data_IF_476277718688
#
_entry.id   IF_476277718688
#
_cell.length_a   1.000
_cell.length_b   1.000
_cell.length_c   1.000
_cell.angle_alpha   90.00
_cell.angle_beta   90.00
_cell.angle_gamma   90.00
#
_symmetry.space_group_name_H-M   'P 1'
#
loop_
_entity.id
_entity.type
_entity.pdbx_description
1 polymer ?
#
# COMPACT_ATOMS: atom_id res chain seq x y z
N UNK A 1 9.05 17.09 -5.22
CA UNK A 1 7.67 16.86 -4.84
C UNK A 1 7.07 18.31 -4.86
N UNK A 2 6.26 18.56 -6.06
CA UNK A 2 5.44 20.10 -6.01
C UNK A 2 3.85 20.22 -5.22
N UNK A 3 3.70 18.59 -4.83
CA UNK A 3 2.16 18.83 -4.20
C UNK A 3 1.73 17.66 -3.30
N UNK A 4 1.28 17.17 -2.58
CA UNK A 4 0.56 16.03 -1.82
C UNK A 4 -0.34 15.08 -3.03
N UNK A 5 -1.13 15.87 -3.95
CA UNK A 5 -2.26 15.18 -4.47
C UNK A 5 -1.83 15.25 -5.76
N UNK A 6 -0.46 15.29 -5.92
CA UNK A 6 -0.08 14.83 -7.74
C UNK A 6 -0.68 13.47 -7.79
N UNK A 7 -1.29 13.40 -9.23
CA UNK A 7 -2.47 12.76 -10.22
C UNK A 7 -1.26 11.08 -10.45
N UNK A 8 -1.82 9.90 -10.59
CA UNK A 8 -1.10 9.10 -10.70
C UNK A 8 -0.89 9.03 -12.58
N UNK A 9 0.54 8.74 -11.97
CA UNK A 9 1.25 8.42 -13.66
C UNK A 9 1.62 6.78 -13.98
N UNK A 10 0.76 6.02 -14.91
CA UNK A 10 1.23 5.33 -15.21
C UNK A 10 2.59 4.57 -15.83
N UNK A 11 3.21 6.09 -16.35
CA UNK A 11 4.70 5.99 -16.66
C UNK A 11 6.11 5.80 -15.46
N UNK A 12 5.45 6.09 -14.33
CA UNK A 12 6.11 6.02 -13.24
C UNK A 12 6.34 4.56 -12.70
N UNK A 13 7.00 4.27 -11.62
CA UNK A 13 6.82 3.22 -11.15
C UNK A 13 5.60 2.89 -9.83
N UNK A 14 4.98 1.89 -10.32
CA UNK A 14 3.58 1.48 -9.48
C UNK A 14 3.37 0.27 -9.17
N UNK A 15 2.29 -0.03 -8.29
CA UNK A 15 2.04 -1.47 -8.07
C UNK A 15 1.67 -2.70 -8.69
N UNK A 16 1.14 -2.00 -10.10
CA UNK A 16 0.38 -3.29 -11.20
C UNK A 16 1.38 -3.24 -12.09
N UNK A 17 2.84 -2.77 -12.00
CA UNK A 17 4.40 -3.40 -12.14
C UNK A 17 5.08 -4.25 -11.41
N UNK A 18 4.80 -4.90 -10.24
CA UNK A 18 5.35 -5.90 -9.41
C UNK A 18 5.00 -7.31 -10.21
N UNK A 19 5.86 -7.98 -9.69
CA UNK A 19 5.62 -9.23 -9.77
C UNK A 19 4.83 -10.30 -9.14
N UNK A 20 4.27 -11.20 -9.66
CA UNK A 20 3.26 -11.90 -8.59
C UNK A 20 4.18 -12.49 -7.33
N UNK A 21 5.58 -13.17 -7.42
CA UNK A 21 5.82 -13.80 -6.57
C UNK A 21 6.50 -12.78 -5.70
N UNK A 22 6.45 -11.54 -5.81
CA UNK A 22 6.14 -10.39 -4.66
C UNK A 22 4.81 -10.62 -3.58
N UNK A 23 3.88 -10.96 -4.26
CA UNK A 23 2.72 -10.62 -3.36
C UNK A 23 2.35 -12.30 -2.25
N UNK A 24 2.30 -11.74 -1.11
CA UNK A 24 2.86 -12.36 0.32
C UNK A 24 1.15 -12.79 0.32
N UNK A 25 -0.03 -11.76 0.50
CA UNK A 25 -1.27 -12.14 0.81
C UNK A 25 -2.15 -11.37 -0.23
N UNK A 26 -3.23 -12.03 -0.62
CA UNK A 26 -4.68 -11.14 -0.85
C UNK A 26 -5.82 -10.96 -0.17
N UNK A 27 -6.04 -10.16 0.28
CA UNK A 27 -7.25 -9.63 1.30
C UNK A 27 -8.49 -9.25 0.40
N UNK A 28 -9.25 -10.39 0.03
CA UNK A 28 -10.60 -9.88 -0.65
C UNK A 28 -11.52 -10.04 0.43
N UNK A 29 -12.31 -8.91 0.48
CA UNK A 29 -13.36 -8.69 0.86
C UNK A 29 -14.42 -9.19 0.43
N UNK A 30 -15.40 -9.88 1.08
CA UNK A 30 -16.89 -11.33 0.44
C UNK A 30 -17.65 -10.66 -0.62
N UNK A 31 -17.68 -8.97 -0.47
CA UNK A 31 -18.43 -8.70 -1.54
C UNK A 31 -17.81 -7.23 -2.45
N UNK A 32 -16.39 -7.56 -2.44
CA UNK A 32 -16.24 -6.03 -3.02
C UNK A 32 -15.32 -6.70 -3.71
N UNK A 33 -15.19 -5.90 -5.21
CA UNK A 33 -13.78 -5.98 -6.47
C UNK A 33 -12.92 -5.91 -5.76
N UNK A 34 -12.76 -4.97 -5.01
CA UNK A 34 -11.09 -4.26 -4.05
C UNK A 34 -10.01 -5.64 -3.75
N UNK A 35 -8.90 -5.31 -4.08
CA UNK A 35 -8.43 -6.23 -3.61
C UNK A 35 -6.87 -5.69 -2.74
N UNK A 36 -7.34 -5.92 -1.86
CA UNK A 36 -5.70 -5.38 -1.02
C UNK A 36 -4.86 -6.15 -0.85
N UNK A 37 -3.32 -5.86 -1.38
CA UNK A 37 -2.46 -6.63 -1.51
C UNK A 37 -1.40 -6.26 0.18
N UNK A 38 -0.86 -7.58 0.35
CA UNK A 38 0.11 -7.45 0.95
C UNK A 38 1.60 -8.19 0.23
N UNK A 39 2.43 -6.99 0.44
CA UNK A 39 3.41 -7.57 -0.62
C UNK A 39 4.89 -7.55 0.16
N UNK A 40 6.05 -7.94 -0.59
CA UNK A 40 7.35 -8.00 -0.08
C UNK A 40 7.78 -6.28 -0.68
N UNK A 41 8.61 -5.84 0.47
CA UNK A 41 9.09 -4.51 0.25
C UNK A 41 10.63 -5.18 0.33
N UNK A 42 11.10 -4.81 -1.55
CA UNK A 42 12.35 -5.32 -2.02
C UNK A 42 13.32 -3.92 -1.56
N UNK A 43 12.89 -3.21 -0.98
CA UNK A 43 14.15 -2.28 -0.08
C UNK A 43 13.44 -2.04 1.49
N UNK A 44 13.45 -2.85 2.23
CA UNK A 44 13.00 -3.24 3.92
C UNK A 44 13.79 -2.13 4.72
N UNK A 45 13.52 -1.11 4.88
CA UNK A 45 14.00 -0.25 5.99
C UNK A 45 14.23 -1.27 7.56
N UNK A 46 13.49 -2.34 7.74
CA UNK A 46 13.96 -3.10 8.86
C UNK A 46 13.35 -4.71 8.49
N UNK A 47 14.39 -5.61 8.81
CA UNK A 47 13.37 -6.82 8.76
C UNK A 47 11.94 -7.31 8.81
N UNK A 48 10.97 -7.63 7.95
CA UNK A 48 9.87 -8.61 8.28
C UNK A 48 9.05 -6.80 7.48
N UNK A 49 9.37 -6.23 6.86
CA UNK A 49 9.04 -4.91 6.63
C UNK A 49 8.02 -4.91 5.35
N UNK A 50 6.90 -5.22 4.84
CA UNK A 50 6.01 -5.44 4.09
C UNK A 50 5.33 -4.20 3.73
N UNK A 51 4.58 -4.01 2.61
CA UNK A 51 4.10 -2.85 1.85
C UNK A 51 2.03 -3.34 1.93
N UNK A 52 1.47 -2.73 2.39
CA UNK A 52 0.44 -2.23 2.48
C UNK A 52 -0.41 -1.86 1.26
N UNK A 53 -0.70 -2.60 0.10
CA UNK A 53 -0.89 -1.68 -1.18
C UNK A 53 -2.84 -2.00 -1.31
N UNK A 54 -3.48 -1.23 -1.10
CA UNK A 54 -4.84 -0.64 -1.06
C UNK A 54 -4.76 -0.50 -2.91
N UNK A 55 -6.26 -1.03 -3.42
CA UNK A 55 -6.06 -1.68 -4.69
C UNK A 55 -5.71 -0.96 -5.69
N UNK A 56 -5.04 -1.43 -6.52
CA UNK A 56 -3.41 -1.59 -7.74
C UNK A 56 -4.57 -0.86 -8.79
N UNK A 57 -5.65 -1.17 -8.95
CA UNK A 57 -6.57 -0.89 -10.22
C UNK A 57 -7.11 0.56 -10.17
N UNK A 58 -7.43 0.92 -8.77
CA UNK A 58 -7.58 2.00 -8.69
C UNK A 58 -7.14 3.12 -9.06
N UNK A 59 -5.37 3.20 -9.61
CA UNK A 59 -4.99 4.43 -9.70
C UNK A 59 -4.98 5.74 -9.41
N UNK A 60 -5.11 5.16 -8.03
CA UNK A 60 -4.83 6.63 -7.38
C UNK A 60 -4.01 7.70 -7.19
N UNK A 61 -3.88 9.01 -6.22
CA UNK A 61 -2.94 9.69 -6.36
C UNK A 61 -2.50 9.12 -4.90
N UNK A 62 -1.21 8.98 -4.64
CA UNK A 62 -0.90 8.48 -3.24
C UNK A 62 -1.29 9.19 -1.75
N UNK A 63 -2.45 9.45 -1.67
CA UNK A 63 -3.07 10.38 -0.45
C UNK A 63 -4.05 8.96 -0.34
N UNK A 64 -4.26 9.12 1.61
CA UNK A 64 -4.71 8.27 2.34
C UNK A 64 -6.28 8.50 2.26
N UNK A 65 -7.12 7.32 1.95
CA UNK A 65 -8.38 7.81 2.18
C UNK A 65 -8.95 7.07 3.05
N UNK A 66 -10.25 6.94 3.53
CA UNK A 66 -10.63 6.39 4.54
C UNK A 66 -10.78 4.75 4.67
N UNK A 67 -10.98 4.68 3.55
CA UNK A 67 -10.73 2.69 2.93
C UNK A 67 -9.11 2.20 3.26
N UNK A 68 -8.24 3.14 2.79
CA UNK A 68 -6.90 2.55 3.32
C UNK A 68 -6.82 2.79 4.71
N UNK A 69 -7.00 3.70 5.44
CA UNK A 69 -7.17 3.67 6.80
C UNK A 69 -7.95 2.34 7.57
N UNK A 70 -9.11 1.82 6.92
CA UNK A 70 -9.57 1.12 7.57
C UNK A 70 -8.77 -0.11 7.34
N UNK A 71 -8.38 -0.05 6.05
CA UNK A 71 -7.52 -1.40 5.71
C UNK A 71 -6.02 -1.75 6.39
N UNK A 72 -5.83 -0.42 6.91
CA UNK A 72 -4.19 -0.36 7.12
C UNK A 72 -4.26 -1.17 8.85
N UNK A 73 -5.80 -0.43 9.53
CA UNK A 73 -5.96 -0.94 10.92
C UNK A 73 -6.57 -2.14 11.05
N UNK A 74 -7.25 -2.29 10.37
CA UNK A 74 -7.66 -3.84 10.22
C UNK A 74 -6.41 -4.99 10.36
N UNK A 75 -5.47 -4.79 9.39
CA UNK A 75 -4.14 -5.47 9.25
C UNK A 75 -3.63 -5.48 10.69
N UNK A 76 -3.58 -4.56 10.96
CA UNK A 76 -2.62 -4.44 12.41
C UNK A 76 -3.47 -5.06 13.85
N UNK A 77 -4.65 -4.63 13.45
CA UNK A 77 -6.10 -5.53 14.45
C UNK A 77 -5.81 -7.11 14.56
N UNK A 78 -6.14 -7.37 12.57
CA UNK A 78 -5.98 -8.75 12.98
C UNK A 78 -4.68 -10.29 13.13
N UNK A 79 -3.27 -8.92 12.98
CA UNK A 79 -2.20 -9.55 13.27
C UNK A 79 -2.20 -9.88 14.76
N UNK A 80 -2.78 -9.74 15.85
CA UNK A 80 -2.82 -9.72 17.36
C UNK A 80 -1.43 -9.63 17.56
N UNK A 81 -0.52 -8.78 16.99
CA UNK A 81 1.01 -8.63 17.49
C UNK A 81 1.21 -7.68 18.20
N UNK A 82 2.09 -7.05 19.38
CA UNK A 82 1.71 -5.90 19.78
C UNK A 82 2.78 -4.89 18.76
N UNK A 83 4.07 -5.62 18.19
CA UNK A 83 5.08 -5.03 17.46
C UNK A 83 4.96 -4.97 15.96
N UNK A 84 3.80 -5.11 15.38
CA UNK A 84 3.04 -4.46 13.97
C UNK A 84 2.74 -3.23 14.36
N UNK A 85 2.89 -2.56 13.27
CA UNK A 85 2.95 -0.86 13.24
C UNK A 85 2.66 -0.55 11.67
N UNK A 86 1.66 0.23 11.15
CA UNK A 86 1.73 0.63 10.26
C UNK A 86 1.83 2.15 9.94
N UNK A 87 2.66 2.58 8.92
CA UNK A 87 2.91 3.59 8.70
C UNK A 87 2.59 4.25 7.45
N UNK A 88 2.35 5.95 6.96
CA UNK A 88 2.34 6.30 6.01
C UNK A 88 3.26 7.61 5.24
N UNK A 89 3.74 7.40 4.42
CA UNK A 89 4.50 8.38 3.70
C UNK A 89 3.52 8.82 2.51
N UNK A 90 3.79 10.68 2.45
CA UNK A 90 3.04 11.38 1.23
C UNK A 90 3.82 11.56 0.07
N UNK A 91 3.78 12.12 -0.78
CA UNK A 91 4.65 12.31 -1.92
C UNK A 91 5.78 13.47 -1.04
N UNK A 92 4.96 14.79 -0.24
CA UNK A 92 5.67 15.72 0.21
C UNK A 92 6.30 15.12 1.39
N UNK A 93 6.60 13.62 2.04
CA UNK A 93 7.24 12.62 3.15
C UNK A 93 7.64 11.97 2.34
N UNK A 94 8.33 12.73 1.08
CA UNK A 94 9.56 11.96 0.68
C UNK A 94 9.53 10.49 -0.33
N UNK A 95 8.06 10.10 -0.08
CA UNK A 95 7.57 9.23 -1.00
C UNK A 95 7.98 8.62 -2.08
N UNK A 96 8.63 7.53 -2.68
CA UNK A 96 8.99 6.79 -3.84
C UNK A 96 8.46 6.24 -5.12
N UNK A 97 7.10 5.83 -4.46
CA UNK A 97 5.86 5.19 -5.61
C UNK A 97 5.11 5.91 -5.48
N UNK A 98 4.87 5.84 -7.26
CA UNK A 98 3.33 6.50 -7.74
C UNK A 98 2.19 5.71 -7.45
N UNK A 99 1.75 5.58 -6.12
CA UNK A 99 0.61 4.43 -5.42
C UNK A 99 0.57 4.66 -4.06
#
# INVERSE_FOLDING_TARGET
FEHVNTPFDNKKFNFNKIKDEEILFSLDKEQQTDKHLIIINNAPIRPYHVLLVHDRQLEQSQVLTIDCIVFGFEFVASSAHPYITAGFNSLCGYASVNH
#
